data_IF_529341233625
#
_entry.id   IF_529341233625
#
_cell.length_a   1.000
_cell.length_b   1.000
_cell.length_c   1.000
_cell.angle_alpha   90.00
_cell.angle_beta   90.00
_cell.angle_gamma   90.00
#
_symmetry.space_group_name_H-M   'P 1'
#
loop_
_entity.id
_entity.type
_entity.pdbx_description
1 polymer ?
#
# COMPACT_ATOMS: atom_id res chain seq x y z
N UNK A 1 -13.48 -15.98 13.03
CA UNK A 1 -13.48 -15.34 11.77
C UNK A 1 -12.70 -14.31 11.19
N UNK A 2 -12.06 -14.68 10.20
CA UNK A 2 -11.29 -13.89 9.41
C UNK A 2 -12.05 -12.49 9.13
N UNK A 3 -11.64 -11.35 9.66
CA UNK A 3 -11.90 -9.79 9.41
C UNK A 3 -12.55 -9.93 7.91
N UNK A 4 -13.36 -9.98 7.31
CA UNK A 4 -13.42 -9.76 6.09
C UNK A 4 -12.96 -7.91 5.81
N UNK A 5 -11.79 -7.63 5.07
CA UNK A 5 -10.98 -6.55 4.80
C UNK A 5 -12.15 -6.26 3.23
N UNK A 6 -12.30 -4.48 3.80
CA UNK A 6 -13.26 -4.08 2.50
C UNK A 6 -12.18 -3.02 2.15
N UNK A 7 -11.13 -3.78 1.47
CA UNK A 7 -9.85 -3.05 1.12
C UNK A 7 -9.96 -2.06 -0.48
N UNK A 8 -10.58 -2.78 -0.91
CA UNK A 8 -11.11 -2.15 -2.30
C UNK A 8 -11.89 -1.31 -2.03
N UNK A 9 -13.56 -1.03 -1.42
CA UNK A 9 -14.13 -0.26 -1.07
C UNK A 9 -13.68 1.15 -0.27
N UNK A 10 -12.59 0.49 0.72
CA UNK A 10 -11.92 1.71 1.31
C UNK A 10 -10.96 2.41 0.30
N UNK A 11 -10.25 1.63 -0.43
CA UNK A 11 -9.23 2.70 -1.66
C UNK A 11 -10.21 3.81 -2.84
N UNK A 12 -11.44 2.83 -2.95
CA UNK A 12 -12.56 3.95 -3.77
C UNK A 12 -12.34 4.80 -3.05
N UNK A 13 -13.54 4.75 -1.51
CA UNK A 13 -13.63 6.04 -0.87
C UNK A 13 -12.48 6.84 -0.60
N UNK A 14 -11.71 6.44 -0.61
CA UNK A 14 -10.36 7.49 -0.26
C UNK A 14 -9.98 8.05 -1.75
N UNK A 15 -10.68 7.76 -2.57
CA UNK A 15 -10.23 8.37 -3.91
C UNK A 15 -11.34 9.24 -4.58
N UNK A 16 -12.57 9.18 -3.54
CA UNK A 16 -13.91 9.59 -4.02
C UNK A 16 -14.43 10.59 -3.23
N UNK A 17 -14.12 10.27 -1.90
CA UNK A 17 -14.04 10.67 -0.80
C UNK A 17 -14.93 12.70 -0.71
N UNK A 18 -13.71 13.55 -1.83
CA UNK A 18 -14.40 14.61 -1.81
C UNK A 18 -16.17 15.05 -2.48
N UNK A 19 -15.67 13.82 -2.84
CA UNK A 19 -17.80 14.01 -3.71
C UNK A 19 -18.76 12.72 -3.01
N UNK A 20 -18.54 12.13 -2.73
CA UNK A 20 -19.31 10.48 -2.53
C UNK A 20 -19.51 10.40 -1.04
N UNK A 21 -19.80 10.10 -0.78
CA UNK A 21 -20.46 9.39 0.89
C UNK A 21 -19.35 7.83 1.33
N UNK A 22 -19.28 7.65 2.17
CA UNK A 22 -18.79 5.91 2.59
C UNK A 22 -19.64 4.95 1.76
N UNK A 23 -21.02 5.02 1.51
CA UNK A 23 -21.94 4.03 0.80
C UNK A 23 -21.90 3.63 -0.69
N UNK A 24 -21.16 4.60 -1.31
CA UNK A 24 -21.17 5.07 -2.19
C UNK A 24 -21.84 6.49 -3.27
N UNK A 25 -22.84 6.76 -2.19
CA UNK A 25 -23.50 7.75 -2.60
C UNK A 25 -23.51 9.25 -2.83
N UNK A 26 -23.10 9.72 -4.19
CA UNK A 26 -22.84 10.97 -4.26
C UNK A 26 -23.93 12.42 -3.33
N UNK A 27 -22.64 13.06 -2.85
CA UNK A 27 -23.12 13.90 -1.56
C UNK A 27 -24.39 15.21 -2.08
N UNK A 28 -25.36 15.14 -1.72
CA UNK A 28 -26.02 16.47 -2.10
C UNK A 28 -25.53 17.58 -2.33
N UNK A 29 -24.92 18.29 -1.19
CA UNK A 29 -24.32 19.77 -1.50
C UNK A 29 -22.63 19.74 -2.65
N UNK A 30 -22.18 18.51 -3.00
CA UNK A 30 -21.61 18.21 -4.61
C UNK A 30 -22.39 18.18 -5.82
N UNK A 31 -23.18 17.69 -5.80
CA UNK A 31 -24.56 17.65 -6.79
C UNK A 31 -24.79 18.88 -7.31
N UNK A 32 -25.61 19.93 -6.25
CA UNK A 32 -26.05 21.22 -6.06
C UNK A 32 -24.67 22.02 -6.86
N UNK A 33 -23.99 22.06 -6.14
CA UNK A 33 -22.37 22.87 -6.17
C UNK A 33 -21.82 22.72 -8.13
N UNK A 34 -22.19 21.41 -8.55
CA UNK A 34 -21.79 20.71 -10.16
C UNK A 34 -22.78 21.52 -10.88
N UNK A 35 -24.35 21.43 -10.58
CA UNK A 35 -25.70 22.37 -11.46
C UNK A 35 -25.54 23.38 -11.32
N UNK A 36 -25.03 24.21 -9.98
CA UNK A 36 -25.15 25.70 -9.78
C UNK A 36 -23.65 25.91 -10.77
N UNK A 37 -22.45 25.54 -10.57
CA UNK A 37 -21.45 25.70 -11.65
C UNK A 37 -21.88 25.29 -13.51
N UNK A 38 -23.21 25.11 -13.82
CA UNK A 38 -23.97 24.87 -14.88
C UNK A 38 -23.54 23.39 -15.54
N UNK A 39 -22.98 22.48 -15.04
CA UNK A 39 -23.28 21.22 -15.60
C UNK A 39 -24.62 20.73 -15.69
N UNK A 40 -24.73 20.03 -16.86
CA UNK A 40 -26.21 19.12 -17.26
C UNK A 40 -27.04 18.22 -15.88
N UNK A 41 -27.58 18.69 -15.10
CA UNK A 41 -28.22 17.64 -14.16
C UNK A 41 -28.11 15.96 -14.45
N UNK A 42 -28.43 16.01 -15.96
CA UNK A 42 -28.82 14.44 -15.92
C UNK A 42 -27.27 14.08 -16.04
N UNK A 43 -26.39 14.80 -16.68
CA UNK A 43 -25.10 13.95 -16.76
C UNK A 43 -24.10 13.68 -15.12
N UNK A 44 -24.71 14.44 -14.33
CA UNK A 44 -24.29 14.72 -13.00
C UNK A 44 -24.72 13.77 -12.40
N UNK A 45 -26.04 12.86 -12.77
CA UNK A 45 -26.56 12.01 -12.35
C UNK A 45 -26.30 10.86 -12.91
N UNK A 46 -26.12 11.14 -14.36
CA UNK A 46 -25.18 9.64 -14.90
C UNK A 46 -23.80 9.34 -14.31
N UNK A 47 -22.87 10.18 -14.10
CA UNK A 47 -21.88 10.38 -13.39
C UNK A 47 -21.77 9.62 -11.88
N UNK A 48 -22.77 9.82 -10.97
CA UNK A 48 -23.19 9.35 -9.73
C UNK A 48 -23.52 7.95 -9.89
N UNK A 49 -24.54 7.68 -10.43
CA UNK A 49 -25.06 6.39 -11.03
C UNK A 49 -23.82 5.20 -11.64
N UNK A 50 -22.62 5.81 -12.44
CA UNK A 50 -22.38 4.65 -13.06
C UNK A 50 -21.04 4.61 -11.54
N UNK A 51 -20.76 5.84 -10.87
CA UNK A 51 -19.79 5.74 -9.76
C UNK A 51 -20.23 4.50 -8.47
N UNK A 52 -21.41 4.62 -8.22
CA UNK A 52 -22.67 4.25 -7.34
C UNK A 52 -22.04 2.52 -7.58
N UNK A 53 -22.85 2.28 -9.23
CA UNK A 53 -22.71 0.98 -9.45
C UNK A 53 -21.37 0.54 -9.20
N UNK A 54 -19.79 0.85 -9.59
CA UNK A 54 -18.47 0.69 -9.51
C UNK A 54 -18.39 0.25 -7.78
N UNK A 55 -18.91 0.73 -7.13
CA UNK A 55 -18.67 0.74 -5.80
C UNK A 55 -19.97 0.08 -5.47
N UNK A 56 -20.55 -0.64 -6.08
CA UNK A 56 -21.64 -1.60 -5.64
C UNK A 56 -20.75 -3.21 -6.15
N UNK A 57 -20.23 -3.56 -6.76
CA UNK A 57 -19.11 -4.01 -7.38
C UNK A 57 -18.32 -4.52 -6.68
N UNK A 58 -17.60 -3.53 -6.62
CA UNK A 58 -16.26 -3.48 -5.38
C UNK A 58 -17.06 -4.03 -3.98
N UNK A 59 -17.57 -3.65 -3.69
CA UNK A 59 -18.48 -3.97 -2.36
C UNK A 59 -18.59 -5.37 -2.30
N UNK A 60 -19.18 -6.09 -3.24
CA UNK A 60 -19.68 -7.46 -3.67
C UNK A 60 -18.36 -8.34 -4.08
N UNK A 61 -16.99 -7.90 -4.45
CA UNK A 61 -15.99 -8.75 -4.55
C UNK A 61 -15.53 -8.35 -2.68
N UNK A 62 -15.66 -7.53 -2.24
CA UNK A 62 -14.84 -7.25 -0.60
C UNK A 62 -15.46 -8.52 0.27
N UNK A 63 -17.18 -8.84 -0.08
CA UNK A 63 -17.59 -9.82 0.57
C UNK A 63 -18.17 -10.85 0.31
N UNK A 64 -17.55 -11.49 -1.19
CA UNK A 64 -17.55 -12.20 -1.50
C UNK A 64 -16.55 -13.23 -2.16
N UNK A 65 -15.25 -12.31 -2.33
CA UNK A 65 -14.11 -12.78 -2.56
C UNK A 65 -12.64 -11.63 -1.81
N UNK A 66 -12.72 -11.40 -0.81
CA UNK A 66 -11.85 -10.62 0.20
C UNK A 66 -10.69 -10.67 0.03
N UNK A 67 -10.07 -9.56 -0.43
CA UNK A 67 -8.71 -9.49 -1.48
C UNK A 67 -7.82 -10.01 0.02
N UNK A 68 -6.61 -10.77 -0.04
CA UNK A 68 -5.56 -11.48 0.92
C UNK A 68 -5.23 -10.24 1.52
N UNK A 69 -5.28 -10.14 2.89
CA UNK A 69 -4.24 -9.05 3.89
C UNK A 69 -3.37 -9.49 4.70
N UNK A 70 -2.05 -10.37 3.62
CA UNK A 70 -1.00 -10.31 4.57
C UNK A 70 -0.36 -9.20 5.04
N UNK A 71 -0.15 -9.43 6.79
CA UNK A 71 0.96 -8.85 7.28
C UNK A 71 2.23 -9.09 7.47
N UNK A 72 3.17 -7.50 7.07
CA UNK A 72 4.34 -7.95 6.57
C UNK A 72 4.99 -6.61 7.42
N UNK A 73 6.09 -7.25 8.38
CA UNK A 73 6.41 -6.48 9.33
C UNK A 73 7.96 -5.86 8.44
N UNK A 74 8.83 -4.64 8.85
CA UNK A 74 9.84 -4.24 8.34
C UNK A 74 10.91 -5.57 8.65
N UNK A 75 10.93 -6.25 9.59
CA UNK A 75 12.05 -7.65 10.03
C UNK A 75 12.03 -8.48 7.97
N UNK A 76 10.68 -8.66 7.30
CA UNK A 76 10.52 -9.60 6.86
C UNK A 76 11.73 -9.33 5.28
N UNK A 77 11.81 -7.74 5.05
CA UNK A 77 12.38 -7.31 4.29
C UNK A 77 13.83 -6.89 4.53
N UNK A 78 14.33 -7.45 5.61
CA UNK A 78 15.81 -7.47 6.08
C UNK A 78 16.53 -8.37 5.32
N UNK A 79 17.63 -7.80 4.52
CA UNK A 79 18.59 -8.60 3.81
C UNK A 79 18.97 -9.71 5.08
N UNK A 80 19.46 -10.79 4.48
CA UNK A 80 20.29 -12.27 5.46
C UNK A 80 21.73 -11.30 6.31
N UNK A 81 22.51 -10.36 6.11
CA UNK A 81 23.04 -9.35 6.88
C UNK A 81 22.60 -9.14 7.77
N UNK A 82 21.45 -8.06 7.34
CA UNK A 82 21.11 -7.76 8.77
C UNK A 82 20.56 -8.26 9.36
N UNK A 83 19.44 -10.11 9.12
CA UNK A 83 19.07 -10.73 10.32
C UNK A 83 20.34 -11.18 11.13
N UNK A 84 21.85 -11.10 10.65
CA UNK A 84 22.58 -11.24 11.38
C UNK A 84 22.65 -10.56 12.43
N UNK A 85 22.84 -9.10 11.67
CA UNK A 85 23.07 -7.46 12.79
C UNK A 85 22.62 -7.77 13.56
N UNK A 86 20.95 -7.55 13.44
CA UNK A 86 19.68 -6.73 13.97
C UNK A 86 18.68 -7.37 14.42
N UNK A 87 18.38 -7.62 15.35
CA UNK A 87 16.64 -7.74 15.98
C UNK A 87 15.58 -7.15 15.16
N UNK A 88 14.59 -8.28 15.53
CA UNK A 88 12.95 -7.34 14.57
C UNK A 88 12.94 -5.94 15.12
N UNK A 89 13.36 -5.53 16.14
CA UNK A 89 13.05 -3.85 16.68
C UNK A 89 14.14 -3.22 16.30
N UNK A 90 14.71 -3.54 15.58
CA UNK A 90 16.47 -2.46 14.90
C UNK A 90 17.58 -2.69 15.78
N UNK A 91 17.30 -3.32 17.12
CA UNK A 91 18.59 -3.45 18.24
C UNK A 91 19.25 -3.85 17.37
N UNK A 92 20.88 -3.92 18.03
CA UNK A 92 21.97 -4.54 17.76
C UNK A 92 21.67 -6.03 18.45
N UNK A 93 22.16 -7.16 17.51
CA UNK A 93 22.50 -8.18 18.26
C UNK A 93 24.13 -8.13 18.82
N UNK A 94 23.75 -8.91 20.36
CA UNK A 94 24.78 -8.74 21.07
C UNK A 94 25.90 -9.53 20.84
N UNK A 95 25.87 -10.47 20.09
CA UNK A 95 26.99 -11.34 19.46
C UNK A 95 27.52 -10.49 18.69
N UNK A 96 26.70 -9.68 17.72
CA UNK A 96 27.43 -9.07 16.41
C UNK A 96 28.03 -7.45 17.04
N UNK A 97 27.57 -6.94 17.75
CA UNK A 97 28.38 -6.02 19.03
C UNK A 97 29.63 -6.58 19.24
N UNK A 98 29.70 -7.83 19.90
CA UNK A 98 30.64 -7.94 20.72
C UNK A 98 31.79 -8.53 19.78
N UNK A 99 31.62 -8.88 18.67
CA UNK A 99 32.49 -8.88 17.47
C UNK A 99 33.28 -7.96 16.72
N UNK A 100 32.59 -7.02 16.44
CA UNK A 100 32.72 -5.35 15.93
C UNK A 100 33.95 -5.05 16.46
N UNK A 101 33.54 -5.09 18.10
CA UNK A 101 34.44 -4.40 19.08
C UNK A 101 35.51 -4.95 19.35
N UNK A 102 36.01 -6.68 19.18
CA UNK A 102 37.07 -7.03 19.16
C UNK A 102 37.82 -6.64 17.74
N UNK A 103 37.04 -6.32 16.47
CA UNK A 103 37.38 -6.02 15.62
C UNK A 103 38.27 -4.75 15.34
N UNK A 104 37.74 -3.81 16.62
CA UNK A 104 37.82 -2.57 16.49
C UNK A 104 37.03 -1.07 16.02
N UNK A 105 35.54 -1.65 16.07
CA UNK A 105 34.59 -0.71 15.75
C UNK A 105 34.43 -0.01 16.66
N UNK A 106 34.37 1.21 16.35
CA UNK A 106 33.76 2.31 17.62
C UNK A 106 32.38 1.91 18.46
N UNK A 107 32.37 1.81 19.65
CA UNK A 107 30.99 1.97 20.28
C UNK A 107 30.13 3.29 19.53
N UNK A 108 30.57 3.92 19.38
CA UNK A 108 29.58 4.97 18.67
C UNK A 108 28.63 5.15 17.31
N UNK A 109 29.98 4.06 15.91
CA UNK A 109 29.69 3.89 15.37
C UNK A 109 28.50 2.55 15.45
N UNK A 110 28.30 1.66 16.27
CA UNK A 110 27.13 0.84 16.50
C UNK A 110 26.42 0.91 17.33
N UNK A 111 26.48 2.60 17.90
CA UNK A 111 24.85 2.94 18.35
C UNK A 111 24.31 3.87 17.37
N UNK A 112 24.95 4.85 16.18
CA UNK A 112 24.87 5.44 15.42
C UNK A 112 24.54 4.45 14.49
N UNK A 113 24.63 3.18 13.75
CA UNK A 113 24.12 2.54 13.36
C UNK A 113 22.44 1.50 13.72
N UNK A 114 22.45 1.29 15.05
CA UNK A 114 21.60 0.97 15.75
C UNK A 114 20.45 1.94 15.27
N UNK A 115 20.65 3.57 15.68
CA UNK A 115 19.50 4.60 16.01
C UNK A 115 19.10 4.31 14.23
N UNK A 116 19.99 4.30 13.34
CA UNK A 116 19.40 4.57 11.49
C UNK A 116 18.57 3.27 11.91
N UNK A 117 18.92 2.49 11.98
CA UNK A 117 17.75 0.73 11.72
C UNK A 117 16.56 0.88 12.24
N UNK A 118 16.43 1.63 13.75
CA UNK A 118 15.34 1.88 14.38
C UNK A 118 14.51 2.85 13.62
N UNK A 119 14.81 4.10 12.75
CA UNK A 119 14.35 4.75 12.16
C UNK A 119 13.54 4.28 10.84
N UNK A 120 14.44 3.44 9.90
CA UNK A 120 14.28 2.68 9.06
C UNK A 120 12.94 2.20 9.58
N UNK A 121 13.07 1.17 10.30
CA UNK A 121 12.13 0.11 11.03
C UNK A 121 10.71 1.40 11.20
N UNK A 122 10.75 2.41 12.02
CA UNK A 122 9.74 3.80 12.08
C UNK A 122 9.09 3.77 10.75
N UNK A 123 9.71 4.06 10.39
CA UNK A 123 9.52 4.49 8.63
C UNK A 123 8.56 3.73 8.17
N UNK A 124 8.68 2.30 8.04
CA UNK A 124 8.21 1.39 7.70
C UNK A 124 6.83 1.56 8.12
N UNK A 125 6.73 1.20 9.45
CA UNK A 125 5.66 1.31 10.20
C UNK A 125 4.86 2.51 9.76
N UNK A 126 4.93 3.47 10.00
CA UNK A 126 4.13 4.64 9.44
C UNK A 126 3.82 4.56 8.36
N UNK A 127 4.69 4.01 7.00
CA UNK A 127 3.85 4.45 5.42
C UNK A 127 3.16 2.89 5.54
N UNK A 128 3.29 2.06 6.45
CA UNK A 128 2.40 0.92 6.16
C UNK A 128 0.98 1.18 6.99
N UNK A 129 0.83 1.58 8.00
CA UNK A 129 -0.02 2.39 8.55
C UNK A 129 -1.11 3.22 8.06
N UNK A 130 0.07 4.24 7.11
CA UNK A 130 -0.64 5.17 6.48
C UNK A 130 -1.38 4.56 5.22
N UNK A 131 -0.62 3.64 4.75
CA UNK A 131 -1.35 2.57 3.10
C UNK A 131 -2.42 2.26 3.71
N UNK A 132 -2.61 0.98 4.67
CA UNK A 132 -3.40 0.79 5.52
C UNK A 132 -4.89 1.16 5.80
N UNK A 133 -4.79 2.75 5.59
CA UNK A 133 -5.91 3.65 6.44
C UNK A 133 -6.24 4.29 4.92
N UNK A 134 -5.73 4.04 3.91
CA UNK A 134 -6.95 4.23 2.59
C UNK A 134 -6.85 2.55 1.92
N UNK A 135 -6.62 1.71 2.49
CA UNK A 135 -7.09 0.68 1.90
C UNK A 135 -5.83 -0.48 1.06
N UNK A 136 -4.49 0.01 1.24
CA UNK A 136 -3.38 -0.50 0.48
C UNK A 136 -2.68 -1.23 1.43
N UNK A 137 -2.05 -2.29 1.26
CA UNK A 137 -1.46 -3.28 1.81
C UNK A 137 0.11 -3.27 1.32
N UNK A 138 0.61 -2.13 1.75
CA UNK A 138 1.95 -1.61 1.63
C UNK A 138 2.97 -3.25 1.98
N UNK A 139 3.15 -3.78 2.64
CA UNK A 139 4.21 -5.03 2.71
C UNK A 139 4.02 -5.69 1.62
N UNK A 140 2.94 -5.74 1.17
CA UNK A 140 1.98 -6.78 0.15
C UNK A 140 2.91 -6.32 -1.03
N UNK A 141 2.31 -5.05 -1.59
CA UNK A 141 3.03 -3.99 -2.30
C UNK A 141 4.68 -3.90 -2.87
N UNK A 142 5.83 -3.78 -1.65
CA UNK A 142 6.98 -3.91 -1.45
C UNK A 142 7.11 -5.57 -1.94
N UNK A 143 6.56 -6.59 -1.19
CA UNK A 143 6.65 -7.73 -1.44
C UNK A 143 7.01 -8.43 -2.69
N UNK A 144 5.94 -7.74 -3.62
CA UNK A 144 5.33 -7.89 -5.05
C UNK A 144 6.71 -7.26 -5.82
N UNK A 145 7.36 -5.81 -5.79
CA UNK A 145 7.81 -5.53 -5.99
C UNK A 145 9.60 -6.31 -6.22
N UNK A 146 9.88 -6.93 -5.16
CA UNK A 146 10.83 -7.71 -4.81
C UNK A 146 10.61 -8.78 -5.52
N UNK A 147 9.49 -9.31 -5.62
CA UNK A 147 9.46 -10.49 -6.64
C UNK A 147 9.27 -10.23 -8.08
N UNK A 148 8.58 -9.17 -8.34
CA UNK A 148 9.06 -8.50 -9.85
C UNK A 148 10.27 -8.13 -10.18
N UNK A 149 10.90 -7.60 -9.47
CA UNK A 149 12.87 -7.59 -10.45
C UNK A 149 13.26 -9.27 -10.20
N UNK A 150 12.99 -10.05 -10.11
CA UNK A 150 13.33 -11.66 -9.94
C UNK A 150 12.53 -12.06 -10.98
N UNK A 151 11.39 -11.70 -11.79
CA UNK A 151 10.29 -12.54 -11.93
C UNK A 151 10.36 -11.66 -14.23
N UNK A 152 8.93 -13.26 -14.66
CA UNK A 152 9.39 -13.28 -16.26
C UNK A 152 8.40 -12.38 -16.17
N UNK A 153 8.00 -11.98 -17.70
CA UNK A 153 7.15 -10.92 -18.74
C UNK A 153 5.71 -11.12 -17.83
N UNK A 154 5.44 -12.87 -17.58
CA UNK A 154 3.82 -13.04 -17.26
C UNK A 154 3.62 -12.47 -16.16
N UNK A 155 4.50 -12.43 -15.21
CA UNK A 155 4.50 -12.74 -13.71
C UNK A 155 4.24 -11.23 -13.56
N UNK A 156 5.26 -10.43 -13.98
CA UNK A 156 5.03 -8.74 -14.06
C UNK A 156 4.05 -7.91 -14.54
N UNK A 157 3.01 -8.62 -15.39
CA UNK A 157 1.54 -8.23 -16.01
C UNK A 157 0.74 -8.42 -14.69
N UNK A 158 0.76 -9.48 -14.43
CA UNK A 158 -0.21 -10.01 -13.30
C UNK A 158 -0.18 -9.16 -12.00
N UNK A 159 1.11 -8.38 -11.55
CA UNK A 159 1.61 -7.40 -10.89
C UNK A 159 1.21 -6.23 -11.56
N UNK A 160 1.37 -5.70 -12.41
CA UNK A 160 0.60 -4.12 -12.74
C UNK A 160 -0.57 -3.85 -12.42
N UNK A 161 -1.59 -5.39 -13.03
CA UNK A 161 -3.14 -5.45 -12.24
C UNK A 161 -3.39 -5.40 -10.91
N UNK A 162 -2.49 -5.83 -9.79
CA UNK A 162 -2.39 -5.44 -8.55
C UNK A 162 -1.96 -3.92 -8.65
N UNK A 163 -1.27 -3.21 -8.61
CA UNK A 163 -1.02 -1.49 -8.86
C UNK A 163 -1.97 -0.79 -9.70
N UNK A 164 -2.26 -0.99 -11.09
CA UNK A 164 -3.58 -0.26 -11.30
C UNK A 164 -4.69 -0.08 -10.27
N UNK A 165 -5.15 -1.63 -9.61
CA UNK A 165 -6.36 -1.50 -8.91
C UNK A 165 -5.89 -0.69 -7.51
N UNK A 166 -4.52 -0.41 -7.12
CA UNK A 166 -3.90 0.62 -6.28
C UNK A 166 -4.08 2.00 -6.55
N UNK A 167 -4.82 2.32 -7.80
CA UNK A 167 -4.37 3.34 -8.39
C UNK A 167 -2.79 4.00 -8.62
N UNK A 168 -1.66 3.41 -8.37
CA UNK A 168 -0.35 3.49 -9.05
C UNK A 168 -0.38 4.56 -10.40
N UNK A 169 0.32 5.63 -10.69
CA UNK A 169 -0.04 5.99 -12.03
C UNK A 169 0.83 5.24 -12.77
N UNK A 170 0.31 5.38 -13.92
CA UNK A 170 0.18 4.20 -15.49
C UNK A 170 2.32 4.87 -15.53
N UNK A 171 2.16 5.68 -15.27
CA UNK A 171 3.53 5.92 -15.52
C UNK A 171 5.11 6.38 -14.25
N UNK A 172 4.24 5.09 -13.75
CA UNK A 172 5.36 4.59 -12.23
C UNK A 172 5.32 2.96 -12.65
N UNK A 173 4.87 2.61 -13.68
CA UNK A 173 4.70 1.09 -13.95
C UNK A 173 6.28 0.65 -14.72
N UNK A 174 6.23 -0.21 -14.65
CA UNK A 174 8.25 -0.85 -14.63
C UNK A 174 8.14 -0.42 -16.62
N UNK A 175 7.03 -1.28 -16.88
CA UNK A 175 7.33 -1.14 -18.44
C UNK A 175 5.25 -1.33 -18.79
N UNK A 176 5.28 -0.70 -20.11
CA UNK A 176 3.88 -0.42 -20.99
C UNK A 176 2.96 -1.48 -21.11
N UNK A 177 2.01 -1.37 -20.55
CA UNK A 177 0.53 -2.96 -20.79
C UNK A 177 0.62 -3.18 -22.00
N UNK A 178 1.19 -2.69 -23.35
CA UNK A 178 1.14 -2.40 -24.34
C UNK A 178 2.48 -3.01 -25.03
N UNK A 179 3.41 -3.18 -24.15
CA UNK A 179 4.52 -3.78 -24.75
C UNK A 179 4.46 -5.32 -25.07
N UNK A 180 4.54 -6.17 -26.43
CA UNK A 180 4.87 -7.28 -26.31
C UNK A 180 6.05 -7.92 -25.89
#
# INVERSE_FOLDING_TARGET
MARINMSRTKRWFNMHKKEFNPDGTMRDDVRQQKISEGRNPAAVDDYARRLKAEFDEWKHLDETQPEEWIEYTAYDFFTPTEKQQFNPDGSLRAEYVESELINGTSPGWLEEMERRKKIDIDNYNRVSEREAAIGINFGQQEMNRLRASSQTYVQRRQQMEVDLRNNEEPSSLPFDIDTP
#
